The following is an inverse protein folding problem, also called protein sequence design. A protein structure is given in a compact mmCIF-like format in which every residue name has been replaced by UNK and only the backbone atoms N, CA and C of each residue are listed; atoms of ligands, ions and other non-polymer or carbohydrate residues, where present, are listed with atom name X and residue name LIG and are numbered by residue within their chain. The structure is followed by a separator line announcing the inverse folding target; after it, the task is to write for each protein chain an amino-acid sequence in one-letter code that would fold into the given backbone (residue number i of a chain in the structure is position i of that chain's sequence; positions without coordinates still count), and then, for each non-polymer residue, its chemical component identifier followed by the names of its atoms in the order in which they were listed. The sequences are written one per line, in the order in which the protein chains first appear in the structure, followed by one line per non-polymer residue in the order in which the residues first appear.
data_IF_075285855819
#
_entry.id   IF_075285855819
#
_cell.length_a   1.000
_cell.length_b   1.000
_cell.length_c   1.000
_cell.angle_alpha   90.00
_cell.angle_beta   90.00
_cell.angle_gamma   90.00
#
_symmetry.space_group_name_H-M   'P 1'
#
loop_
_entity.id
_entity.type
_entity.pdbx_description
1 polymer ?
#
# COMPACT_ATOMS: atom_id res chain seq x y z
N UNK A 1 1.41 -5.30 6.23
CA UNK A 1 0.06 -6.15 5.26
C UNK A 1 -0.47 -7.18 6.72
N UNK A 2 0.05 -7.44 7.33
CA UNK A 2 -0.65 -8.76 8.09
C UNK A 2 -1.45 -8.25 9.25
N UNK A 3 -0.98 -7.15 10.13
CA UNK A 3 -1.79 -6.42 11.18
C UNK A 3 -3.26 -5.66 10.48
N UNK A 4 -3.24 -4.77 9.27
CA UNK A 4 -4.71 -4.36 9.28
C UNK A 4 -5.14 -5.56 8.58
N UNK A 5 -4.87 -6.32 7.81
CA UNK A 5 -6.08 -7.59 7.40
C UNK A 5 -6.34 -8.23 8.52
N UNK A 6 -5.50 -8.53 9.61
CA UNK A 6 -5.63 -9.59 10.45
C UNK A 6 -6.85 -8.86 11.06
N UNK A 7 -6.76 -7.36 11.48
CA UNK A 7 -7.87 -6.63 12.15
C UNK A 7 -9.33 -6.11 11.24
N UNK A 8 -9.16 -6.31 9.98
CA UNK A 8 -10.71 -6.27 9.05
C UNK A 8 -11.30 -7.85 9.03
N UNK A 9 -10.16 -9.01 9.25
CA UNK A 9 -10.46 -10.62 9.47
C UNK A 9 -11.18 -10.45 10.55
N UNK A 10 -10.94 -9.72 11.67
CA UNK A 10 -11.66 -10.24 13.37
C UNK A 10 -12.84 -9.56 12.90
N UNK A 11 -12.98 -8.33 12.46
CA UNK A 11 -14.29 -7.31 12.28
C UNK A 11 -15.13 -8.33 11.44
N UNK A 12 -15.14 -9.11 10.79
CA UNK A 12 -16.01 -10.02 10.32
C UNK A 12 -16.86 -10.87 10.93
N UNK A 13 -18.32 -10.72 10.92
CA UNK A 13 -19.28 -11.51 11.94
C UNK A 13 -19.45 -12.55 11.44
N UNK A 14 -18.82 -13.91 12.11
CA UNK A 14 -19.24 -15.24 11.54
C UNK A 14 -20.34 -16.01 11.26
N UNK A 15 -21.86 -15.55 11.70
CA UNK A 15 -22.84 -15.50 10.89
C UNK A 15 -22.79 -15.19 9.44
N UNK A 16 -22.12 -14.09 8.50
CA UNK A 16 -22.35 -14.06 7.59
C UNK A 16 -21.11 -15.69 6.99
N UNK A 17 -20.13 -16.04 7.53
CA UNK A 17 -19.90 -17.66 7.13
C UNK A 17 -20.73 -18.80 7.11
N UNK A 18 -21.38 -18.76 8.12
CA UNK A 18 -22.50 -19.92 8.60
C UNK A 18 -23.46 -19.85 7.48
N UNK A 19 -24.08 -18.31 7.19
CA UNK A 19 -25.21 -18.13 6.03
C UNK A 19 -24.47 -19.04 4.72
N UNK A 20 -23.30 -18.67 4.36
CA UNK A 20 -22.91 -19.39 3.31
C UNK A 20 -22.88 -20.85 3.36
N UNK A 21 -22.84 -21.03 4.26
CA UNK A 21 -22.98 -22.92 4.79
C UNK A 21 -24.51 -22.86 4.89
N UNK A 22 -25.59 -22.57 4.51
CA UNK A 22 -26.75 -22.87 4.64
C UNK A 22 -27.15 -22.31 3.00
N UNK A 23 -26.69 -22.07 2.33
CA UNK A 23 -27.12 -21.67 1.03
C UNK A 23 -25.59 -22.59 0.38
N UNK A 24 -25.38 -23.78 1.07
CA UNK A 24 -24.44 -24.89 -0.19
C UNK A 24 -23.20 -24.79 -0.77
N UNK A 25 -22.64 -23.35 -0.19
CA UNK A 25 -21.31 -22.87 -0.22
C UNK A 25 -20.16 -23.59 -0.08
N UNK A 26 -19.61 -23.99 -0.85
CA UNK A 26 -18.05 -24.44 -0.50
C UNK A 26 -17.09 -23.38 -0.21
N UNK A 27 -16.04 -23.66 0.74
CA UNK A 27 -15.13 -23.07 0.95
C UNK A 27 -14.76 -21.98 0.40
N UNK A 28 -14.14 -22.19 -1.06
CA UNK A 28 -13.39 -21.43 -2.41
C UNK A 28 -14.57 -20.47 -2.66
N UNK A 29 -15.80 -20.73 -2.31
CA UNK A 29 -17.16 -19.59 -2.76
C UNK A 29 -17.56 -18.60 -1.65
N UNK A 30 -17.42 -19.52 -0.51
CA UNK A 30 -17.51 -18.38 0.86
C UNK A 30 -16.11 -17.36 0.65
N UNK A 31 -15.17 -17.72 0.55
CA UNK A 31 -14.06 -17.14 0.57
C UNK A 31 -14.05 -16.01 -0.50
N UNK A 32 -14.03 -16.35 -1.95
CA UNK A 32 -14.13 -15.51 -2.76
C UNK A 32 -15.53 -14.47 -2.87
N UNK A 33 -16.56 -15.02 -1.85
CA UNK A 33 -17.72 -14.44 -1.89
C UNK A 33 -18.16 -13.16 -1.04
N UNK A 34 -17.70 -14.01 0.20
CA UNK A 34 -17.90 -13.20 1.70
C UNK A 34 -16.60 -13.01 2.45
N UNK A 35 -15.60 -13.54 2.17
CA UNK A 35 -14.17 -13.21 3.21
C UNK A 35 -13.64 -12.09 1.84
N UNK A 36 -13.43 -12.26 1.18
CA UNK A 36 -12.19 -11.25 0.21
C UNK A 36 -12.88 -10.19 0.06
N UNK A 37 -14.38 -10.04 -0.20
CA UNK A 37 -14.63 -8.62 -0.34
C UNK A 37 -14.62 -7.79 0.79
N UNK A 38 -15.36 -8.52 2.08
CA UNK A 38 -15.32 -7.90 3.45
C UNK A 38 -14.02 -8.08 3.73
N UNK A 39 -12.99 -8.32 3.14
CA UNK A 39 -11.73 -7.78 4.06
C UNK A 39 -10.88 -6.38 2.87
N UNK A 40 -11.63 -6.68 1.84
CA UNK A 40 -10.66 -5.31 0.90
C UNK A 40 -10.56 -3.60 1.63
N UNK A 41 -11.07 -3.38 2.62
CA UNK A 41 -10.71 -2.29 3.48
C UNK A 41 -9.57 -2.71 4.01
N UNK A 42 -9.27 -3.76 4.57
CA UNK A 42 -7.94 -4.23 5.26
C UNK A 42 -6.70 -4.18 4.29
N UNK A 43 -7.15 -4.94 3.21
CA UNK A 43 -6.44 -5.40 2.05
C UNK A 43 -5.51 -3.94 1.85
N UNK A 44 -7.03 -2.58 1.50
CA UNK A 44 -6.34 -1.27 0.89
C UNK A 44 -5.83 -1.10 1.70
N UNK A 45 -6.10 -0.44 3.42
CA UNK A 45 -5.25 0.08 4.36
C UNK A 45 -4.02 -0.52 4.15
N UNK A 46 -3.76 -1.76 4.26
CA UNK A 46 -2.41 -2.61 4.64
C UNK A 46 -1.62 -2.10 3.18
N UNK A 47 -2.54 -2.67 2.25
CA UNK A 47 -1.57 -2.11 0.69
C UNK A 47 -0.67 -0.63 1.22
N UNK A 48 -1.22 0.43 1.14
CA UNK A 48 -0.78 1.97 1.71
C UNK A 48 0.01 1.82 2.71
N UNK A 49 0.12 1.01 4.22
CA UNK A 49 0.95 1.05 5.22
C UNK A 49 2.02 0.78 4.64
N UNK A 50 1.98 -0.18 3.76
CA UNK A 50 3.40 -0.99 3.00
C UNK A 50 3.75 -0.04 2.07
N UNK A 51 3.29 0.18 1.20
CA UNK A 51 3.46 0.90 -0.07
C UNK A 51 4.01 2.13 0.47
N UNK A 52 3.35 3.08 0.90
CA UNK A 52 4.35 4.42 1.53
C UNK A 52 5.66 4.31 1.95
N UNK A 53 5.43 3.11 2.95
CA UNK A 53 7.29 3.09 3.28
C UNK A 53 8.61 2.43 2.18
N UNK A 54 7.81 1.51 1.74
CA UNK A 54 8.58 1.00 0.85
C UNK A 54 8.69 1.63 -0.38
N UNK A 55 8.07 2.50 -0.93
CA UNK A 55 8.76 3.56 -1.91
C UNK A 55 9.64 4.74 -1.50
N UNK A 56 9.43 5.00 -0.30
CA UNK A 56 10.86 5.68 0.09
C UNK A 56 11.97 4.71 0.83
N UNK A 57 12.32 3.77 0.59
CA UNK A 57 12.88 2.72 1.24
C UNK A 57 14.61 3.26 0.44
N UNK A 58 15.01 4.18 0.35
CA UNK A 58 16.11 4.55 -0.70
C UNK A 58 17.49 3.68 -0.09
N UNK A 59 17.21 3.85 1.54
CA UNK A 59 18.78 3.40 2.25
C UNK A 59 18.63 1.85 2.56
N UNK A 60 17.91 1.04 2.19
CA UNK A 60 18.09 -0.35 1.82
C UNK A 60 18.70 -0.20 0.17
N UNK A 61 18.06 0.25 -0.35
CA UNK A 61 18.88 0.15 -1.62
C UNK A 61 20.13 0.54 -1.74
N UNK A 62 20.40 1.32 -0.92
CA UNK A 62 21.62 1.90 -1.07
C UNK A 62 22.71 1.06 -0.50
N UNK A 63 22.38 0.31 0.44
CA UNK A 63 23.26 -0.82 1.38
C UNK A 63 23.48 -2.39 0.70
N UNK A 64 22.13 -2.85 0.18
CA UNK A 64 21.92 -4.06 -0.25
C UNK A 64 21.65 -3.99 -1.58
N UNK A 65 21.84 -3.11 -2.40
CA UNK A 65 21.92 -3.31 -3.92
C UNK A 65 22.90 -2.88 -4.47
N UNK A 66 23.07 -3.11 -5.40
CA UNK A 66 24.52 -2.97 -6.29
C UNK A 66 24.73 -1.26 -7.25
N UNK A 67 25.98 -0.66 -7.60
CA UNK A 67 25.70 0.81 -8.28
C UNK A 67 24.58 0.93 -9.15
N UNK A 68 24.16 -0.06 -9.63
CA UNK A 68 23.24 0.20 -11.04
C UNK A 68 21.50 0.15 -10.28
N UNK A 69 21.13 -0.92 -8.84
CA UNK A 69 19.94 -0.40 -8.80
C UNK A 69 20.19 0.88 -7.26
N UNK A 70 19.45 1.86 -7.97
CA UNK A 70 19.36 3.61 -7.65
C UNK A 70 17.59 3.68 -7.58
N UNK A 71 17.50 3.95 -6.49
CA UNK A 71 16.23 4.81 -6.35
C UNK A 71 16.23 6.12 -6.36
N UNK A 72 14.55 6.62 -6.93
CA UNK A 72 14.69 7.90 -6.96
C UNK A 72 15.41 8.78 -5.59
N UNK A 73 14.89 8.45 -4.45
CA UNK A 73 15.48 8.65 -2.84
C UNK A 73 17.07 8.68 -3.13
N UNK A 74 18.09 7.87 -3.77
CA UNK A 74 19.73 7.93 -3.55
C UNK A 74 19.98 9.41 -4.86
N UNK A 75 19.12 9.64 -5.78
CA UNK A 75 19.26 10.41 -6.94
C UNK A 75 19.07 11.70 -6.13
N UNK A 76 18.07 12.07 -5.17
CA UNK A 76 17.95 13.46 -4.11
C UNK A 76 19.00 13.67 -3.31
N UNK A 77 19.56 12.26 -2.65
CA UNK A 77 20.28 12.49 -1.73
C UNK A 77 21.70 12.94 -2.44
N UNK A 78 22.06 12.42 -3.30
CA UNK A 78 22.75 12.41 -4.08
C UNK A 78 23.52 13.89 -4.66
N UNK A 79 22.17 14.68 -4.66
CA UNK A 79 22.00 16.10 -5.48
C UNK A 79 22.20 17.16 -4.63
N UNK A 80 21.52 16.70 -3.02
CA UNK A 80 21.87 17.76 -1.72
C UNK A 80 23.06 17.48 -1.35
N UNK A 81 23.64 16.42 -1.45
CA UNK A 81 25.34 16.60 -0.65
C UNK A 81 26.08 16.32 -1.48
N UNK A 82 26.39 15.30 -2.48
CA UNK A 82 27.39 15.60 -3.50
C UNK A 82 27.62 16.25 -4.35
N UNK A 83 26.42 17.27 -5.18
CA UNK A 83 26.76 18.08 -6.35
C UNK A 83 26.06 19.19 -5.37
N UNK A 84 25.37 19.29 -3.90
CA UNK A 84 25.43 20.56 -3.37
C UNK A 84 24.09 21.44 -4.46
N UNK A 85 23.61 21.11 -5.29
CA UNK A 85 21.99 21.41 -6.28
C UNK A 85 20.87 21.42 -5.56
N UNK A 86 20.99 22.45 -4.68
CA UNK A 86 19.53 22.48 -4.15
C UNK A 86 18.16 22.71 -4.42
N UNK A 87 18.40 23.50 -5.81
CA UNK A 87 16.94 23.70 -6.38
C UNK A 87 16.50 22.64 -7.25
N UNK A 88 17.70 21.75 -7.93
CA UNK A 88 17.16 20.94 -8.33
C UNK A 88 16.85 19.89 -7.71
N UNK A 89 17.76 18.78 -6.44
CA UNK A 89 17.03 18.29 -5.56
C UNK A 89 15.54 18.74 -4.78
N UNK A 90 15.08 20.05 -4.66
CA UNK A 90 14.15 20.86 -4.30
C UNK A 90 13.03 19.78 -5.22
N UNK A 91 13.25 20.10 -6.48
CA UNK A 91 11.98 19.93 -7.31
C UNK A 91 11.65 18.48 -8.01
N UNK A 92 12.75 17.96 -7.37
CA UNK A 92 12.79 15.85 -7.31
C UNK A 92 12.22 15.52 -6.36
N UNK A 93 11.94 16.20 -5.33
CA UNK A 93 11.45 15.99 -3.75
C UNK A 93 9.72 15.82 -4.24
N UNK A 94 9.38 17.53 -4.59
CA UNK A 94 8.27 17.92 -5.06
C UNK A 94 7.47 17.14 -5.35
N UNK A 95 8.07 16.75 -7.17
CA UNK A 95 7.49 16.03 -7.79
C UNK A 95 7.78 14.50 -7.74
N UNK A 96 8.35 13.90 -6.66
CA UNK A 96 8.09 12.79 -5.89
C UNK A 96 7.04 12.65 -5.12
N UNK A 97 6.94 13.22 -4.06
CA UNK A 97 6.17 14.02 -3.29
C UNK A 97 4.48 13.89 -4.44
N UNK A 98 4.42 14.50 -5.26
CA UNK A 98 3.27 14.65 -5.90
C UNK A 98 3.06 13.46 -6.39
N UNK A 99 3.81 12.79 -7.25
CA UNK A 99 3.42 11.19 -7.57
C UNK A 99 3.19 10.58 -6.33
N UNK A 100 3.46 10.37 -5.31
CA UNK A 100 2.52 9.55 -4.31
C UNK A 100 1.44 10.15 -4.00
N UNK A 101 1.23 11.20 -3.95
CA UNK A 101 -0.06 11.46 -3.05
C UNK A 101 -0.55 11.37 -4.71
N UNK A 102 -0.73 11.58 -5.86
CA UNK A 102 -1.59 10.97 -6.95
C UNK A 102 -1.55 9.48 -6.87
N UNK A 103 -0.93 8.52 -6.63
CA UNK A 103 -1.00 7.67 -6.99
C UNK A 103 -1.87 6.94 -5.36
N UNK A 104 -1.92 7.47 -4.46
CA UNK A 104 -2.56 6.88 -3.29
C UNK A 104 -3.86 7.74 -2.89
N UNK A 105 -4.39 8.95 -3.71
CA UNK A 105 -5.38 9.06 -4.27
C UNK A 105 -6.32 8.88 -4.87
N UNK A 106 -5.56 8.51 -6.38
CA UNK A 106 -6.39 7.47 -7.32
C UNK A 106 -6.80 6.30 -6.56
N UNK A 107 -5.49 5.61 -6.36
CA UNK A 107 -6.09 3.92 -5.48
C UNK A 107 -6.67 4.21 -4.24
N UNK A 108 -7.13 5.20 -3.22
CA UNK A 108 -8.35 5.33 -2.36
C UNK A 108 -9.84 5.60 -2.92
N UNK A 109 -9.38 5.99 -4.31
CA UNK A 109 -10.99 6.96 -4.77
C UNK A 109 -11.24 5.50 -5.50
N UNK A 110 -10.15 4.48 -6.20
CA UNK A 110 -10.91 3.60 -6.87
C UNK A 110 -11.22 2.36 -6.28
N UNK A 111 -10.78 2.28 -4.88
CA UNK A 111 -11.02 1.07 -3.80
C UNK A 111 -11.99 1.47 -3.32
N UNK A 112 -12.78 2.81 -3.22
CA UNK A 112 -14.75 3.02 -2.56
C UNK A 112 -14.34 3.23 -1.08
N UNK A 113 -14.26 4.58 -0.91
CA UNK A 113 -14.43 5.11 0.57
C UNK A 113 -16.67 5.14 0.95
N UNK A 114 -16.98 3.91 0.60
CA UNK A 114 -18.11 3.38 1.27
C UNK A 114 -17.89 2.67 2.58
N UNK A 115 -16.89 2.23 2.76
CA UNK A 115 -16.26 1.13 4.39
C UNK A 115 -15.69 2.25 4.97
N UNK A 116 -15.29 3.26 4.73
CA UNK A 116 -13.95 4.17 5.66
C UNK A 116 -14.63 5.05 6.42
N UNK A 117 -15.97 5.49 6.44
CA UNK A 117 -16.35 6.02 7.18
C UNK A 117 -17.54 5.58 8.05
#
# INVERSE_FOLDING_TARGET
MTLPLYASLERIDPRTLEASGDLYANGLTTFRKVTLPLSMPGVVAGTLLTFIPAAGDYVNAAILGNPNTKMIGNVIESRFFAVVDYPTAAALSFTLMATILILVTLYIRKSGTDELV
#
